data_IF_051619618449
#
_entry.id   IF_051619618449
#
_cell.length_a   1.000
_cell.length_b   1.000
_cell.length_c   1.000
_cell.angle_alpha   90.00
_cell.angle_beta   90.00
_cell.angle_gamma   90.00
#
_symmetry.space_group_name_H-M   'P 1'
#
loop_
_entity.id
_entity.type
_entity.pdbx_description
1 polymer ?
#
# COMPACT_ATOMS: atom_id res chain seq x y z
N UNK A 1 10.55 10.20 21.96
CA UNK A 1 11.35 9.35 20.92
C UNK A 1 10.72 8.43 20.42
N UNK A 2 11.08 8.54 19.29
CA UNK A 2 10.34 6.89 19.11
C UNK A 2 11.41 6.76 17.55
N UNK A 3 11.71 5.73 17.14
CA UNK A 3 12.36 4.97 16.06
C UNK A 3 11.35 5.32 15.10
N UNK A 4 11.80 6.04 13.92
CA UNK A 4 11.17 6.28 12.39
C UNK A 4 11.03 4.88 11.86
N UNK A 5 9.87 4.66 11.37
CA UNK A 5 9.18 3.43 10.73
C UNK A 5 10.62 3.12 9.54
N UNK A 6 11.10 3.56 9.37
CA UNK A 6 11.90 3.65 7.46
C UNK A 6 12.92 3.64 8.67
N UNK A 7 13.81 4.61 8.43
CA UNK A 7 15.45 4.78 8.42
C UNK A 7 16.04 4.24 10.09
N UNK A 8 15.30 4.04 11.24
CA UNK A 8 15.37 3.57 12.58
C UNK A 8 15.61 4.72 13.02
N UNK A 9 15.96 5.78 12.94
CA UNK A 9 16.26 6.77 13.65
C UNK A 9 15.58 7.49 14.70
N UNK A 10 16.06 7.46 15.98
CA UNK A 10 15.01 7.85 17.40
C UNK A 10 14.94 9.23 16.57
N UNK A 11 13.74 9.65 17.09
CA UNK A 11 12.76 10.93 16.23
C UNK A 11 12.27 11.77 17.39
N UNK A 12 12.15 13.14 17.80
CA UNK A 12 11.34 13.56 18.77
C UNK A 12 9.60 13.18 18.23
N UNK A 13 8.99 12.91 19.02
CA UNK A 13 7.42 12.43 18.57
C UNK A 13 6.54 13.78 17.95
N UNK A 14 7.00 15.11 17.90
CA UNK A 14 6.18 16.22 17.19
C UNK A 14 7.08 16.22 15.79
N UNK A 15 8.10 15.34 15.87
CA UNK A 15 8.77 15.50 14.47
C UNK A 15 8.32 14.27 13.69
N UNK A 16 7.40 13.08 14.11
CA UNK A 16 6.66 12.40 13.57
C UNK A 16 5.50 12.18 12.78
N UNK A 17 5.58 11.57 11.58
CA UNK A 17 4.49 11.88 10.78
C UNK A 17 3.67 10.09 10.74
N UNK A 18 1.99 10.08 10.89
CA UNK A 18 1.65 8.86 10.70
C UNK A 18 1.82 8.91 9.11
N UNK A 19 2.05 7.14 8.02
CA UNK A 19 1.47 7.03 7.02
C UNK A 19 1.13 5.51 7.47
N UNK A 20 -0.18 5.09 6.95
CA UNK A 20 -1.27 4.18 7.56
C UNK A 20 -0.92 2.58 8.40
N UNK A 21 -0.85 4.11 10.28
CA UNK A 21 -0.52 2.91 10.98
C UNK A 21 1.68 3.14 11.68
N UNK A 22 2.06 3.82 10.77
CA UNK A 22 3.44 4.13 11.10
C UNK A 22 4.55 4.98 10.57
N UNK A 23 5.26 5.43 12.28
CA UNK A 23 5.76 6.95 12.19
C UNK A 23 6.94 7.27 11.32
N UNK A 24 6.41 8.40 10.54
CA UNK A 24 7.61 8.90 9.49
C UNK A 24 8.33 9.72 10.16
N UNK A 25 9.65 10.40 10.00
CA UNK A 25 10.26 11.04 10.65
C UNK A 25 10.41 12.63 9.39
N UNK A 26 10.11 13.46 9.65
CA UNK A 26 10.84 14.85 8.64
C UNK A 26 11.27 14.46 7.47
N UNK A 27 12.38 13.54 7.10
CA UNK A 27 13.39 13.34 6.22
C UNK A 27 12.45 12.62 5.13
N UNK A 28 12.64 10.98 5.70
CA UNK A 28 11.69 10.34 5.36
C UNK A 28 10.65 9.84 4.69
N UNK A 29 10.04 11.01 5.49
CA UNK A 29 8.64 11.42 4.79
C UNK A 29 8.37 12.37 3.54
N UNK A 30 9.76 13.32 3.65
CA UNK A 30 9.61 13.98 2.59
C UNK A 30 10.87 13.86 1.41
N UNK A 31 11.38 12.29 1.25
CA UNK A 31 12.34 11.74 0.26
C UNK A 31 11.89 11.21 -0.64
N UNK A 32 12.58 10.37 -1.18
CA UNK A 32 12.50 9.29 -2.31
C UNK A 32 13.46 7.75 -1.12
N UNK A 33 12.24 7.10 -1.06
CA UNK A 33 12.33 6.09 0.09
C UNK A 33 13.38 4.91 -0.35
N UNK A 34 13.78 4.79 -1.30
CA UNK A 34 14.94 3.50 -2.47
C UNK A 34 15.87 3.26 -0.95
N UNK A 35 17.07 4.37 -0.93
CA UNK A 35 17.83 3.93 -0.12
C UNK A 35 17.66 3.50 1.04
N UNK A 36 16.85 3.76 1.77
CA UNK A 36 15.94 3.60 3.45
C UNK A 36 15.46 2.04 2.88
N UNK A 37 14.80 2.02 2.12
CA UNK A 37 14.00 0.48 1.92
C UNK A 37 15.09 -0.36 1.54
N UNK A 38 16.00 -0.27 0.67
CA UNK A 38 17.52 -1.29 0.31
C UNK A 38 18.23 -1.54 1.27
N UNK A 39 18.04 -0.21 2.28
CA UNK A 39 18.75 -0.64 3.79
C UNK A 39 18.61 -1.37 4.47
N UNK A 40 17.07 -2.15 3.92
CA UNK A 40 16.41 -3.16 4.42
C UNK A 40 15.94 -4.17 4.03
N UNK A 41 16.41 -4.87 2.67
CA UNK A 41 16.09 -5.84 2.26
C UNK A 41 15.39 -5.60 0.95
N UNK A 42 14.48 -4.82 1.10
CA UNK A 42 13.10 -4.37 0.03
C UNK A 42 13.73 -3.79 -1.21
N UNK A 43 13.95 -4.19 -2.34
CA UNK A 43 14.26 -3.89 -3.61
C UNK A 43 13.22 -2.97 -3.74
N UNK A 44 13.43 -2.18 -4.89
CA UNK A 44 12.17 -0.84 -4.54
C UNK A 44 12.34 -0.47 -6.58
N UNK A 45 11.66 -0.57 -7.72
CA UNK A 45 11.39 -0.39 -8.93
C UNK A 45 10.26 0.99 -8.75
N UNK A 46 10.43 1.92 -9.21
CA UNK A 46 9.26 3.22 -9.04
C UNK A 46 9.47 3.95 -10.70
N UNK A 47 8.46 3.84 -10.93
CA UNK A 47 7.93 4.07 -12.67
C UNK A 47 6.82 5.23 -12.58
N UNK A 48 6.91 6.28 -13.38
CA UNK A 48 5.97 7.33 -13.15
C UNK A 48 5.69 8.21 -14.59
N UNK A 49 5.39 7.24 -15.60
CA UNK A 49 5.06 7.74 -17.08
C UNK A 49 3.54 7.94 -17.00
N UNK A 50 3.61 9.09 -18.08
CA UNK A 50 2.02 9.58 -18.57
C UNK A 50 1.12 9.04 -18.02
N UNK A 51 0.72 10.13 -16.67
CA UNK A 51 0.06 9.89 -15.38
C UNK A 51 -0.35 8.76 -15.13
N UNK A 52 0.57 7.49 -14.95
CA UNK A 52 0.62 6.22 -14.43
C UNK A 52 1.85 6.26 -13.54
N UNK A 53 1.44 5.75 -12.14
CA UNK A 53 2.40 5.71 -10.72
C UNK A 53 2.75 3.84 -10.73
N UNK A 54 4.06 3.09 -11.11
CA UNK A 54 3.80 1.61 -10.75
C UNK A 54 5.22 1.72 -9.71
N UNK A 55 4.88 0.40 -9.09
CA UNK A 55 5.86 0.03 -8.05
C UNK A 55 6.02 -1.51 -8.08
N UNK A 56 7.77 -1.72 -8.10
CA UNK A 56 7.84 -3.37 -7.87
C UNK A 56 8.12 -3.27 -6.71
N UNK A 57 8.09 -3.93 -5.79
CA UNK A 57 8.88 -4.18 -4.33
C UNK A 57 9.22 -5.47 -4.13
N UNK A 58 10.32 -6.23 -3.89
CA UNK A 58 10.80 -6.95 -3.44
C UNK A 58 10.58 -7.29 -1.42
N UNK A 59 9.79 -7.88 -1.35
CA UNK A 59 9.58 -8.21 0.13
C UNK A 59 9.97 -9.78 0.69
N UNK A 60 11.18 -9.51 0.92
CA UNK A 60 12.04 -11.09 1.74
C UNK A 60 10.79 -11.53 2.47
N UNK A 61 11.01 -12.57 2.46
CA UNK A 61 10.43 -13.97 3.57
C UNK A 61 8.88 -13.71 3.78
N UNK A 62 7.92 -13.39 2.34
CA UNK A 62 6.58 -13.61 1.84
C UNK A 62 6.93 -15.41 0.79
N UNK A 63 5.85 -15.94 1.67
CA UNK A 63 5.84 -16.83 0.92
C UNK A 63 5.02 -17.14 -0.45
N UNK A 64 6.53 -17.44 -1.38
CA UNK A 64 6.46 -17.84 -2.62
C UNK A 64 4.91 -17.99 -3.20
N UNK A 65 4.24 -19.16 -2.56
CA UNK A 65 2.92 -19.71 -3.43
C UNK A 65 1.50 -18.20 -2.59
N UNK A 66 1.76 -17.30 -2.02
CA UNK A 66 1.22 -16.25 -1.73
C UNK A 66 0.74 -15.37 -2.89
N UNK A 67 -0.71 -15.32 -3.15
CA UNK A 67 -0.67 -14.23 -4.02
C UNK A 67 -2.22 -13.14 -4.32
N UNK A 68 -1.98 -12.14 -3.80
CA UNK A 68 -3.71 -11.06 -3.29
C UNK A 68 -3.01 -10.47 -4.72
N UNK A 69 -4.54 -10.09 -4.73
CA UNK A 69 -4.56 -8.93 -6.06
C UNK A 69 -5.59 -8.34 -5.97
N UNK A 70 -5.86 -6.90 -5.90
CA UNK A 70 -6.34 -5.69 -5.55
C UNK A 70 -7.00 -5.39 -7.07
N UNK A 71 -7.76 -5.03 -7.74
CA UNK A 71 -8.58 -4.22 -8.38
C UNK A 71 -9.58 -3.34 -8.38
N UNK A 72 -9.84 -2.02 -8.84
CA UNK A 72 -10.71 -1.36 -8.57
C UNK A 72 -12.54 -1.71 -9.18
N UNK A 73 -12.39 -2.32 -10.57
CA UNK A 73 -13.67 -2.44 -11.33
C UNK A 73 -14.83 -3.43 -10.03
N UNK A 74 -14.56 -3.69 -9.27
CA UNK A 74 -15.36 -4.34 -8.31
C UNK A 74 -15.95 -2.92 -6.55
N UNK A 75 -15.01 -1.81 -6.98
CA UNK A 75 -15.26 -0.74 -5.56
C UNK A 75 -16.58 0.13 -6.04
N UNK A 76 -16.62 0.36 -7.37
CA UNK A 76 -17.94 1.43 -7.60
C UNK A 76 -19.43 1.11 -7.55
N UNK A 77 -19.50 0.28 -7.40
CA UNK A 77 -21.19 -0.02 -7.42
C UNK A 77 -21.53 -0.17 -6.20
N UNK A 78 -20.74 0.01 -5.22
CA UNK A 78 -21.08 0.56 -3.58
C UNK A 78 -20.22 1.50 -2.89
N UNK A 79 -19.13 2.07 -3.60
CA UNK A 79 -18.45 2.92 -2.33
C UNK A 79 -19.03 4.27 -2.55
N UNK A 80 -20.67 4.44 -3.49
CA UNK A 80 -21.17 5.61 -3.04
C UNK A 80 -22.01 5.31 -1.56
N UNK A 81 -22.04 4.53 -1.34
CA UNK A 81 -22.77 4.03 0.17
C UNK A 81 -21.80 4.13 1.33
N UNK A 82 -20.56 4.08 1.03
CA UNK A 82 -19.29 4.15 1.73
C UNK A 82 -19.10 5.06 2.38
N UNK A 83 -18.55 6.33 2.21
CA UNK A 83 -18.36 7.39 3.04
C UNK A 83 -18.63 7.74 4.53
N UNK A 84 -19.43 6.84 5.12
CA UNK A 84 -20.54 7.22 6.26
C UNK A 84 -19.91 6.60 7.52
N UNK A 85 -19.09 5.33 7.44
CA UNK A 85 -19.01 4.68 8.78
C UNK A 85 -17.78 3.76 8.72
N UNK A 86 -17.11 3.77 9.97
CA UNK A 86 -15.71 2.97 9.96
C UNK A 86 -16.07 1.55 9.63
N UNK A 87 -15.21 0.86 9.43
CA UNK A 87 -15.19 -1.16 8.78
C UNK A 87 -14.80 -1.66 10.17
N UNK A 88 -15.26 -2.59 10.96
CA UNK A 88 -14.84 -3.82 11.85
C UNK A 88 -14.67 -5.01 10.87
N UNK A 89 -13.71 -5.68 11.05
CA UNK A 89 -13.02 -7.01 10.37
C UNK A 89 -14.21 -7.86 10.60
N UNK A 90 -14.55 -8.39 8.96
CA UNK A 90 -15.67 -9.46 8.84
C UNK A 90 -16.98 -8.68 7.74
N UNK A 91 -16.80 -7.50 7.67
CA UNK A 91 -17.61 -6.91 6.42
C UNK A 91 -17.37 -7.36 5.22
N UNK A 92 -18.71 -8.10 4.86
CA UNK A 92 -18.23 -8.79 3.70
C UNK A 92 -18.18 -7.77 2.10
N UNK A 93 -18.14 -6.44 2.83
CA UNK A 93 -18.12 -5.37 1.48
C UNK A 93 -16.97 -5.67 1.22
N UNK A 94 -15.87 -5.34 2.43
CA UNK A 94 -14.28 -5.15 1.72
C UNK A 94 -14.14 -6.27 1.76
N UNK A 95 -14.58 -7.64 2.05
CA UNK A 95 -13.99 -9.24 1.71
C UNK A 95 -14.09 -9.50 0.17
N UNK A 96 -15.32 -8.65 -0.22
CA UNK A 96 -15.79 -9.75 -1.57
C UNK A 96 -14.63 -8.99 -2.96
N UNK A 97 -13.65 -7.73 -3.04
CA UNK A 97 -13.00 -7.04 -3.21
C UNK A 97 -11.95 -7.51 -3.37
N UNK A 98 -11.19 -8.05 -2.91
CA UNK A 98 -9.95 -8.36 -2.56
C UNK A 98 -9.57 -9.91 -3.28
N UNK A 99 -9.24 -10.19 -4.37
CA UNK A 99 -8.92 -11.65 -5.02
C UNK A 99 -7.91 -11.96 -4.03
N UNK A 100 -7.98 -12.73 -3.37
CA UNK A 100 -7.03 -13.75 -2.67
C UNK A 100 -7.18 -14.76 -3.14
N UNK A 101 -5.68 -15.26 -3.86
CA UNK A 101 -5.53 -16.67 -4.47
C UNK A 101 -4.10 -17.40 -3.60
N UNK A 102 -4.33 -18.32 -2.41
CA UNK A 102 -2.95 -18.46 -1.79
C UNK A 102 -3.72 -20.04 -1.41
N UNK A 103 -2.52 -20.99 -1.56
CA UNK A 103 -2.39 -22.70 -0.77
C UNK A 103 -3.07 -22.23 0.94
N UNK A 104 -2.59 -20.99 1.22
CA UNK A 104 -2.77 -20.95 3.17
C UNK A 104 -3.71 -19.86 2.95
N UNK A 105 -5.32 -19.80 3.21
CA UNK A 105 -6.03 -19.30 3.71
C UNK A 105 -6.18 -18.26 5.04
N UNK A 106 -5.50 -18.94 5.71
CA UNK A 106 -5.67 -18.52 6.97
C UNK A 106 -4.38 -17.37 7.47
N UNK A 107 -3.04 -17.35 6.82
CA UNK A 107 -2.03 -16.33 6.56
C UNK A 107 -2.63 -15.09 5.88
N UNK A 108 -3.67 -15.50 4.58
CA UNK A 108 -3.99 -14.52 3.64
C UNK A 108 -5.27 -13.34 4.90
N UNK A 109 -5.98 -14.20 5.70
CA UNK A 109 -6.70 -13.93 7.04
C UNK A 109 -5.99 -13.01 7.76
N UNK A 110 -4.65 -13.46 8.40
CA UNK A 110 -4.14 -12.33 9.27
C UNK A 110 -3.33 -11.38 8.38
N UNK A 111 -2.69 -11.11 6.75
CA UNK A 111 -2.69 -10.49 5.86
C UNK A 111 -3.31 -9.11 5.88
N UNK A 112 -5.00 -9.27 5.72
CA UNK A 112 -5.87 -8.41 5.51
C UNK A 112 -6.73 -8.00 6.80
N UNK A 113 -6.45 -8.52 8.35
CA UNK A 113 -6.64 -8.25 9.06
C UNK A 113 -5.91 -7.36 9.84
N UNK A 114 -4.58 -6.99 9.79
CA UNK A 114 -3.72 -6.08 10.05
C UNK A 114 -4.41 -4.30 9.67
N UNK A 115 -4.69 -3.60 10.32
CA UNK A 115 -5.13 -2.71 10.09
C UNK A 115 -3.91 -1.41 8.94
N UNK A 116 -2.62 -1.05 8.54
CA UNK A 116 -1.55 -0.73 8.68
C UNK A 116 -1.80 -1.11 7.14
N UNK A 117 -2.14 -2.71 6.77
CA UNK A 117 -2.22 -2.80 5.80
C UNK A 117 -3.83 -2.42 4.64
N UNK A 118 -4.45 -2.83 5.32
CA UNK A 118 -6.02 -2.11 5.19
C UNK A 118 -5.62 -0.30 4.77
N UNK A 119 -5.13 -0.07 5.52
CA UNK A 119 -4.82 1.57 5.33
C UNK A 119 -4.50 2.33 4.07
N UNK A 120 -3.12 1.29 3.70
CA UNK A 120 -2.54 1.37 2.68
C UNK A 120 -2.99 1.15 1.64
N UNK A 121 -4.00 0.66 1.71
CA UNK A 121 -4.22 -0.51 0.44
C UNK A 121 -5.56 0.43 -0.20
N UNK A 122 -6.59 1.07 0.77
CA UNK A 122 -7.62 1.80 0.85
C UNK A 122 -7.04 3.09 0.35
N UNK A 123 -6.12 3.85 0.77
CA UNK A 123 -5.03 4.82 0.00
C UNK A 123 -4.84 4.65 -1.47
N UNK A 124 -3.88 3.53 -1.72
CA UNK A 124 -3.69 3.39 -2.68
C UNK A 124 -4.79 2.71 -3.97
N UNK A 125 -5.67 2.65 -3.32
CA UNK A 125 -6.98 2.48 -4.10
C UNK A 125 -8.20 3.33 -4.54
N UNK A 126 -8.01 4.35 -3.75
CA UNK A 126 -9.06 5.21 -3.36
C UNK A 126 -9.36 6.69 -4.63
N UNK A 127 -7.85 6.42 -5.54
CA UNK A 127 -8.42 7.32 -6.17
C UNK A 127 -8.84 7.26 -7.94
N UNK A 128 -9.71 6.38 -7.83
CA UNK A 128 -10.50 5.59 -9.10
C UNK A 128 -11.83 6.53 -9.19
N UNK A 129 -11.65 6.46 -10.47
CA UNK A 129 -13.49 6.62 -11.03
C UNK A 129 -14.27 5.44 -11.73
N UNK A 130 -15.47 5.50 -11.55
CA UNK A 130 -16.30 4.10 -12.35
C UNK A 130 -15.83 4.46 -13.93
N UNK A 131 -15.51 5.26 -14.32
CA UNK A 131 -15.06 5.09 -15.90
C UNK A 131 -13.84 4.77 -16.16
N UNK A 132 -12.77 4.64 -15.80
CA UNK A 132 -11.83 4.31 -15.53
C UNK A 132 -10.89 2.78 -15.77
N UNK A 133 -11.56 1.87 -16.03
CA UNK A 133 -11.67 0.09 -16.10
C UNK A 133 -10.21 0.09 -16.66
N UNK A 134 -9.05 0.86 -16.46
CA UNK A 134 -7.83 0.01 -16.69
C UNK A 134 -7.39 0.69 -15.15
N UNK A 135 -7.49 -0.31 -14.51
CA UNK A 135 -7.55 -0.70 -13.57
C UNK A 135 -6.29 -0.17 -12.42
N UNK A 136 -6.25 0.52 -10.99
CA UNK A 136 -5.11 1.44 -10.14
C UNK A 136 -5.12 -0.69 -9.33
N UNK A 137 -3.87 -1.27 -9.46
CA UNK A 137 -3.85 -2.72 -9.43
C UNK A 137 -2.45 -2.87 -8.37
N UNK A 138 -3.29 -3.51 -7.05
CA UNK A 138 -2.01 -3.69 -6.53
C UNK A 138 -1.76 -5.60 -6.65
N UNK A 139 -0.56 -6.37 -6.70
CA UNK A 139 -0.42 -7.76 -6.90
C UNK A 139 0.08 -7.82 -5.17
N UNK A 140 0.19 -8.62 -4.73
CA UNK A 140 1.80 -9.32 -4.12
C UNK A 140 1.42 -10.75 -4.50
N UNK A 141 2.68 -11.52 -5.09
CA UNK A 141 2.84 -12.55 -5.60
C UNK A 141 4.59 -13.07 -5.65
N UNK A 142 4.42 -14.08 -4.44
CA UNK A 142 5.77 -14.23 -3.25
C UNK A 142 5.99 -13.16 -3.01
N UNK A 143 7.50 -13.18 -3.01
CA UNK A 143 8.18 -11.63 -2.42
C UNK A 143 7.62 -10.32 -3.07
N UNK A 144 7.13 -10.54 -4.40
CA UNK A 144 7.06 -9.17 -5.32
C UNK A 144 5.48 -8.68 -5.06
N UNK A 145 5.52 -7.45 -4.55
CA UNK A 145 5.05 -6.62 -4.29
C UNK A 145 4.69 -5.77 -5.57
N UNK A 146 3.86 -5.35 -6.77
CA UNK A 146 3.62 -5.13 -8.19
C UNK A 146 2.28 -4.06 -7.61
N UNK A 147 2.66 -2.24 -7.42
CA UNK A 147 1.98 -1.34 -7.60
C UNK A 147 1.35 -0.44 -9.00
N UNK A 148 0.42 -0.85 -9.72
CA UNK A 148 0.00 0.37 -10.82
C UNK A 148 -1.27 1.06 -11.27
N UNK A 149 -0.87 2.37 -10.94
CA UNK A 149 -2.17 3.16 -10.45
C UNK A 149 -2.06 4.39 -11.81
N UNK A 150 -3.55 4.63 -12.83
CA UNK A 150 -3.53 5.31 -13.94
C UNK A 150 -4.44 6.18 -13.61
N UNK A 151 -3.96 7.49 -12.88
CA UNK A 151 -5.21 8.40 -12.26
C UNK A 151 -5.33 9.18 -13.92
N UNK A 152 -6.36 9.81 -14.33
CA UNK A 152 -6.62 10.77 -14.89
C UNK A 152 -6.10 11.91 -15.40
N UNK A 153 -5.37 12.12 -14.78
CA UNK A 153 -4.46 13.86 -14.62
C UNK A 153 -2.94 13.44 -14.48
N UNK A 154 -2.16 14.27 -14.95
CA UNK A 154 -0.74 14.42 -14.38
C UNK A 154 -0.82 14.40 -12.71
N UNK A 155 -0.12 13.92 -12.51
CA UNK A 155 0.55 13.51 -10.88
C UNK A 155 1.50 14.73 -10.71
N UNK A 156 1.03 15.96 -9.32
CA UNK A 156 2.06 16.00 -8.80
C UNK A 156 2.92 15.86 -8.28
N UNK A 157 4.13 15.65 -8.21
CA UNK A 157 5.37 15.57 -7.00
C UNK A 157 4.97 14.99 -5.70
N UNK A 158 4.69 15.78 -4.86
CA UNK A 158 3.96 15.40 -3.91
C UNK A 158 2.87 14.76 -3.73
N UNK A 159 2.02 14.34 -4.54
CA UNK A 159 1.17 13.00 -5.25
C UNK A 159 1.91 11.92 -5.01
N UNK A 160 3.02 12.03 -5.98
CA UNK A 160 3.65 10.60 -6.54
C UNK A 160 4.77 10.53 -4.62
N UNK A 161 5.43 11.49 -4.13
CA UNK A 161 5.40 10.86 -3.22
C UNK A 161 4.61 10.21 -2.11
N UNK A 162 3.87 10.83 -2.00
CA UNK A 162 2.76 10.34 -1.05
C UNK A 162 2.19 9.12 -1.66
N UNK A 163 2.16 8.42 -2.67
CA UNK A 163 2.25 7.11 -3.31
C UNK A 163 3.49 6.48 -3.05
N UNK A 164 4.45 6.71 -2.97
CA UNK A 164 5.67 6.57 -2.50
C UNK A 164 5.64 5.65 -1.17
N UNK A 165 5.23 6.85 -0.41
CA UNK A 165 5.25 6.67 0.98
C UNK A 165 4.12 5.41 1.21
N UNK A 166 2.80 5.07 0.56
CA UNK A 166 2.11 4.51 1.03
C UNK A 166 2.27 3.09 0.46
N UNK A 167 3.26 3.03 -0.66
CA UNK A 167 3.64 1.58 -1.53
C UNK A 167 4.66 1.35 0.16
N UNK A 168 5.51 1.80 0.45
CA UNK A 168 6.43 1.60 1.61
C UNK A 168 5.73 1.57 2.63
N UNK A 169 4.48 1.95 3.50
CA UNK A 169 4.19 1.58 4.96
C UNK A 169 3.74 0.61 4.53
N UNK A 170 2.92 0.11 3.05
CA UNK A 170 2.63 -1.63 2.71
C UNK A 170 3.24 -2.24 2.57
N UNK A 171 4.63 -2.29 2.20
CA UNK A 171 5.69 -3.04 2.20
C UNK A 171 6.91 -3.46 3.65
N UNK A 172 6.33 -2.26 4.38
CA UNK A 172 6.97 -2.53 5.62
C UNK A 172 5.81 -3.10 6.46
N UNK A 173 4.78 -2.96 6.42
CA UNK A 173 3.72 -4.02 7.18
C UNK A 173 3.44 -5.14 6.70
N UNK A 174 3.74 -5.44 5.18
CA UNK A 174 4.29 -6.88 5.15
C UNK A 174 5.28 -7.75 5.10
N UNK A 175 6.22 -6.69 5.38
CA UNK A 175 7.44 -7.57 6.22
C UNK A 175 7.88 -7.84 7.34
N UNK A 176 6.71 -6.91 8.16
CA UNK A 176 7.35 -7.30 9.86
C UNK A 176 6.09 -7.94 10.30
N UNK A 177 5.37 -9.18 9.82
CA UNK A 177 4.20 -9.70 10.21
C UNK A 177 5.16 -10.33 11.14
#
# INVERSE_FOLDING_TARGET
MKPCALCRIETADDDLFAVSGLDFCSKCRNSDPTDELAARDIACEWDTRMARFSAGLGIADQDPDFYLKCTPELWFHKVRKVVSEDFEVGDASFDDQIWVQTSKPAVAGEVLANEGVRRALLTLLTHVRVNELVGNHVTLKGPTLLISMRPLGGLSEDKILQLKMQATALALHLRYR
#
